data_IF_728908131952
#
_entry.id   IF_728908131952
#
_cell.length_a   1.000
_cell.length_b   1.000
_cell.length_c   1.000
_cell.angle_alpha   90.00
_cell.angle_beta   90.00
_cell.angle_gamma   90.00
#
_symmetry.space_group_name_H-M   'P 1'
#
loop_
_entity.id
_entity.type
_entity.pdbx_description
1 polymer ?
#
# COMPACT_ATOMS: atom_id res chain seq x y z
N UNK A 1 -5.82 0.73 -23.17
CA UNK A 1 -5.23 -0.11 -23.68
C UNK A 1 -5.73 -1.55 -23.43
N UNK A 2 -6.29 -2.09 -24.24
CA UNK A 2 -6.58 -3.48 -24.40
C UNK A 2 -5.47 -4.61 -24.67
N UNK A 3 -5.11 -6.09 -24.09
CA UNK A 3 -4.43 -6.79 -24.40
C UNK A 3 -3.27 -6.82 -23.36
N UNK A 4 -2.33 -6.09 -22.48
CA UNK A 4 -1.70 -6.47 -21.54
C UNK A 4 -1.98 -7.02 -20.85
N UNK A 5 -0.96 -8.33 -20.32
CA UNK A 5 -1.07 -9.43 -19.70
C UNK A 5 -0.82 -9.15 -18.32
N UNK A 6 -1.14 -8.48 -17.32
CA UNK A 6 -1.43 -8.63 -15.93
C UNK A 6 -1.43 -9.27 -15.42
N UNK A 7 -0.35 -9.64 -14.39
CA UNK A 7 -0.11 -10.75 -12.90
C UNK A 7 0.18 -10.13 -11.67
N UNK A 8 0.07 -10.78 -10.54
CA UNK A 8 0.12 -10.32 -9.52
C UNK A 8 1.18 -11.75 -8.84
N UNK A 9 2.65 -10.94 -8.66
CA UNK A 9 3.35 -12.21 -8.01
C UNK A 9 3.17 -12.22 -6.39
N UNK A 10 3.98 -13.02 -5.81
CA UNK A 10 4.25 -13.10 -4.57
C UNK A 10 5.71 -13.85 -4.25
N UNK A 11 6.45 -13.64 -3.41
CA UNK A 11 8.02 -13.91 -3.81
C UNK A 11 8.75 -13.21 -2.84
N UNK A 12 10.21 -13.66 -2.65
CA UNK A 12 11.35 -13.12 -1.98
C UNK A 12 12.06 -12.56 -3.19
N UNK A 13 12.84 -11.10 -2.33
CA UNK A 13 14.07 -10.53 -3.44
C UNK A 13 15.23 -11.62 -3.43
N UNK A 14 16.07 -11.60 -4.17
CA UNK A 14 16.88 -12.59 -4.01
C UNK A 14 17.92 -11.82 -3.89
N UNK A 15 18.38 -10.42 -4.47
CA UNK A 15 19.38 -9.20 -3.90
C UNK A 15 18.73 -7.89 -3.62
N UNK A 16 18.96 -6.97 -3.27
CA UNK A 16 18.80 -5.37 -3.33
C UNK A 16 18.12 -4.81 -4.22
N UNK A 17 17.49 -4.02 -4.53
CA UNK A 17 16.74 -3.33 -5.75
C UNK A 17 18.14 -2.61 -5.80
N UNK A 18 17.94 -2.70 -7.46
CA UNK A 18 19.30 -1.99 -8.21
C UNK A 18 19.07 -0.48 -8.61
N UNK A 19 19.35 0.29 -7.75
CA UNK A 19 18.95 1.84 -8.80
C UNK A 19 19.37 2.31 -9.33
N UNK A 20 19.25 2.32 -10.50
CA UNK A 20 20.33 3.41 -11.92
C UNK A 20 18.86 4.19 -12.72
N UNK A 21 20.12 4.96 -12.74
CA UNK A 21 19.09 6.38 -14.02
C UNK A 21 20.13 6.80 -15.05
N UNK A 22 19.21 6.56 -15.93
CA UNK A 22 19.12 6.81 -17.38
C UNK A 22 19.88 7.88 -18.01
N UNK A 23 20.07 7.95 -19.28
CA UNK A 23 20.87 8.79 -19.65
C UNK A 23 20.23 10.50 -19.56
N UNK A 24 18.65 10.20 -19.44
CA UNK A 24 17.99 11.50 -19.64
C UNK A 24 17.43 11.82 -17.97
N UNK A 25 18.49 10.97 -16.58
CA UNK A 25 18.02 10.91 -15.37
C UNK A 25 17.17 10.32 -14.86
N UNK A 26 15.88 9.62 -15.25
CA UNK A 26 15.20 8.97 -15.29
C UNK A 26 15.54 7.76 -14.62
N UNK A 27 15.03 7.90 -13.06
CA UNK A 27 15.16 6.82 -12.12
C UNK A 27 14.63 5.28 -12.24
N UNK A 28 15.35 4.33 -12.62
CA UNK A 28 15.26 2.98 -12.34
C UNK A 28 15.41 1.75 -11.36
N UNK A 29 14.42 0.75 -10.75
CA UNK A 29 15.41 0.14 -10.34
C UNK A 29 14.69 -1.11 -10.66
N UNK A 30 15.84 -2.41 -10.78
CA UNK A 30 16.02 -3.26 -11.18
C UNK A 30 15.98 -4.59 -10.14
N UNK A 31 15.18 -5.47 -9.92
CA UNK A 31 15.16 -6.40 -9.09
C UNK A 31 14.77 -7.74 -9.81
N UNK A 32 14.81 -9.08 -8.61
CA UNK A 32 14.31 -10.39 -8.82
C UNK A 32 13.42 -10.94 -8.09
N UNK A 33 12.23 -11.66 -8.50
CA UNK A 33 11.40 -11.93 -7.25
C UNK A 33 11.60 -13.17 -7.06
N UNK A 34 11.83 -14.25 -6.35
CA UNK A 34 11.64 -15.68 -6.49
C UNK A 34 10.37 -16.10 -5.86
N UNK A 35 9.99 -16.72 -6.52
CA UNK A 35 8.51 -17.47 -5.82
C UNK A 35 8.43 -19.02 -6.18
N UNK A 36 8.42 -19.10 -4.91
CA UNK A 36 8.66 -20.59 -4.93
C UNK A 36 7.18 -21.64 -4.77
N UNK A 37 6.60 -22.10 -5.39
CA UNK A 37 5.53 -23.12 -5.22
C UNK A 37 5.49 -24.02 -3.96
N UNK A 38 4.80 -24.33 -2.75
CA UNK A 38 4.86 -25.37 -2.23
C UNK A 38 3.56 -25.66 -2.31
N UNK A 39 3.57 -27.50 -2.38
CA UNK A 39 2.43 -28.48 -2.57
C UNK A 39 3.17 -29.44 -1.57
N UNK A 40 1.46 -30.29 -1.20
CA UNK A 40 1.70 -30.99 0.08
C UNK A 40 1.67 -32.55 -0.79
N UNK A 41 3.15 -33.00 -0.18
CA UNK A 41 3.10 -34.35 -0.45
C UNK A 41 2.53 -35.58 0.46
N UNK A 42 0.97 -35.93 -0.37
CA UNK A 42 0.34 -36.51 0.54
C UNK A 42 0.87 -38.43 0.81
N UNK A 43 1.59 -38.43 0.48
CA UNK A 43 2.77 -39.87 0.77
C UNK A 43 3.84 -39.69 1.72
N UNK A 44 4.21 -38.63 2.09
CA UNK A 44 5.34 -37.74 2.80
C UNK A 44 4.70 -37.35 4.40
N UNK A 45 3.10 -36.96 4.01
CA UNK A 45 2.30 -35.72 4.61
C UNK A 45 3.58 -34.88 5.26
N UNK A 46 3.76 -34.35 4.09
CA UNK A 46 5.21 -32.79 3.84
C UNK A 46 4.89 -32.19 3.26
N UNK A 47 5.01 -30.86 3.63
CA UNK A 47 5.05 -29.83 2.21
C UNK A 47 5.84 -29.78 1.48
N UNK A 48 6.63 -30.13 0.48
CA UNK A 48 7.67 -29.85 -0.41
C UNK A 48 7.69 -28.67 -1.32
N UNK A 49 9.18 -27.70 -1.43
CA UNK A 49 9.01 -26.56 -2.43
C UNK A 49 9.21 -26.75 -3.64
N UNK A 50 8.18 -26.62 -4.62
CA UNK A 50 8.62 -26.78 -6.08
C UNK A 50 9.67 -25.98 -6.48
N UNK A 51 9.80 -26.36 -8.40
CA UNK A 51 10.44 -25.21 -8.27
C UNK A 51 10.26 -23.52 -8.64
N UNK A 52 11.69 -22.88 -8.33
CA UNK A 52 11.19 -21.51 -8.20
C UNK A 52 11.21 -21.06 -9.14
N UNK A 53 10.41 -19.89 -9.34
CA UNK A 53 10.14 -18.84 -10.81
C UNK A 53 10.85 -18.07 -10.31
N UNK A 54 12.31 -17.62 -11.18
CA UNK A 54 12.89 -16.30 -10.80
C UNK A 54 11.93 -15.50 -11.67
N UNK A 55 11.60 -14.25 -11.33
CA UNK A 55 10.69 -13.58 -12.52
C UNK A 55 11.68 -11.91 -11.90
N UNK A 56 12.51 -11.51 -13.41
CA UNK A 56 12.95 -9.82 -13.44
C UNK A 56 11.60 -8.74 -13.91
N UNK A 57 11.64 -8.13 -12.87
CA UNK A 57 11.27 -7.14 -12.32
C UNK A 57 11.60 -5.73 -12.37
N UNK A 58 11.09 -4.85 -12.85
CA UNK A 58 11.40 -3.30 -12.78
C UNK A 58 10.31 -2.18 -12.45
N UNK A 59 10.89 -0.98 -11.95
CA UNK A 59 9.96 -0.07 -11.54
C UNK A 59 10.60 1.31 -11.89
N UNK A 60 9.83 2.25 -12.01
CA UNK A 60 10.12 3.48 -12.30
C UNK A 60 10.10 4.67 -12.09
N UNK A 61 10.99 5.92 -12.30
CA UNK A 61 10.53 7.36 -11.36
C UNK A 61 10.73 7.28 -10.13
N UNK A 62 10.02 8.15 -9.98
CA UNK A 62 9.83 8.20 -7.55
C UNK A 62 9.88 6.74 -7.31
N UNK A 63 8.98 6.17 -7.91
CA UNK A 63 8.56 4.64 -7.81
C UNK A 63 9.76 3.71 -7.07
N UNK A 64 10.90 3.79 -7.94
CA UNK A 64 11.92 3.53 -7.99
C UNK A 64 12.51 4.02 -6.93
N UNK A 65 12.99 4.70 -6.88
CA UNK A 65 13.21 5.05 -5.21
C UNK A 65 13.03 4.99 -4.06
N UNK A 66 11.88 4.80 -3.80
CA UNK A 66 11.35 4.37 -2.66
C UNK A 66 11.20 2.75 -2.97
N UNK A 67 11.05 1.92 -3.66
CA UNK A 67 11.36 0.50 -3.70
C UNK A 67 13.15 0.64 -3.38
N UNK A 68 13.82 1.16 -3.78
CA UNK A 68 15.04 0.85 -3.39
C UNK A 68 15.27 1.28 -2.02
N UNK A 69 14.64 2.37 -1.79
CA UNK A 69 15.07 2.67 0.16
C UNK A 69 14.04 1.90 0.71
N UNK A 70 13.23 0.84 0.37
CA UNK A 70 12.24 0.48 1.64
C UNK A 70 12.51 -0.92 1.33
N UNK A 71 13.19 -1.90 0.65
CA UNK A 71 13.20 -3.51 0.00
C UNK A 71 14.12 -3.66 0.22
N UNK A 72 14.82 -4.51 0.78
CA UNK A 72 16.04 -5.13 0.73
C UNK A 72 16.08 -6.72 0.51
N UNK A 73 17.25 -7.45 0.32
CA UNK A 73 17.56 -9.23 -0.10
C UNK A 73 16.83 -9.60 0.92
N UNK A 74 15.92 -10.89 0.07
CA UNK A 74 14.97 -11.54 0.82
C UNK A 74 13.66 -10.76 1.55
N UNK A 75 13.69 -9.44 1.80
CA UNK A 75 11.91 -8.71 1.83
C UNK A 75 11.15 -9.55 0.65
N UNK A 76 9.73 -10.57 1.17
CA UNK A 76 8.71 -10.73 0.98
C UNK A 76 7.63 -9.64 0.48
N UNK A 77 7.57 -9.70 -0.81
CA UNK A 77 6.66 -9.15 -1.51
C UNK A 77 5.47 -9.75 -2.15
N UNK A 78 4.60 -8.48 -2.36
CA UNK A 78 3.57 -8.84 -3.34
C UNK A 78 3.78 -7.83 -4.56
N UNK A 79 3.69 -7.81 -5.49
CA UNK A 79 3.78 -7.00 -6.73
C UNK A 79 3.12 -7.52 -8.10
N UNK A 80 2.10 -6.49 -8.66
CA UNK A 80 1.23 -6.46 -9.39
C UNK A 80 2.34 -5.97 -10.99
N UNK A 81 1.71 -6.25 -12.01
CA UNK A 81 2.67 -5.34 -13.02
C UNK A 81 2.05 -6.18 -14.28
N UNK A 82 2.79 -5.91 -15.21
CA UNK A 82 2.60 -6.00 -16.61
C UNK A 82 3.91 -6.70 -17.13
N UNK A 83 3.05 -8.16 -17.79
CA UNK A 83 4.36 -9.06 -18.48
C UNK A 83 4.76 -8.09 -19.97
N UNK A 84 6.11 -8.45 -19.71
CA UNK A 84 6.79 -7.72 -21.29
C UNK A 84 8.16 -8.56 -21.94
N UNK A 85 7.55 -8.86 -22.75
CA UNK A 85 8.54 -10.17 -23.44
C UNK A 85 9.85 -9.20 -24.01
N UNK A 86 11.12 -9.32 -23.65
CA UNK A 86 12.20 -8.47 -24.36
C UNK A 86 13.02 -9.77 -25.67
N UNK A 87 13.44 -9.69 -26.58
CA UNK A 87 13.52 -10.86 -27.47
C UNK A 87 15.63 -9.53 -27.72
N UNK A 88 16.69 -10.43 -26.98
CA UNK A 88 17.91 -10.13 -27.49
C UNK A 88 18.84 -10.80 -27.92
N UNK A 89 19.42 -10.35 -28.62
CA UNK A 89 20.89 -11.36 -29.08
C UNK A 89 22.12 -11.62 -27.96
N UNK A 90 22.22 -12.51 -27.47
CA UNK A 90 23.38 -12.81 -26.93
C UNK A 90 24.28 -12.44 -27.74
N UNK A 91 25.95 -12.50 -26.50
CA UNK A 91 27.14 -12.71 -27.16
C UNK A 91 27.37 -13.69 -28.06
N UNK A 92 27.06 -14.48 -28.43
CA UNK A 92 26.90 -15.54 -29.35
C UNK A 92 25.92 -15.34 -30.71
N UNK A 93 25.16 -14.08 -30.93
CA UNK A 93 24.43 -13.88 -31.72
C UNK A 93 23.05 -14.54 -31.57
N UNK A 94 22.61 -15.20 -30.87
CA UNK A 94 21.93 -16.09 -30.77
C UNK A 94 20.69 -15.14 -30.57
N UNK A 95 19.07 -14.91 -30.83
CA UNK A 95 18.09 -14.63 -30.21
C UNK A 95 18.38 -15.15 -29.36
N UNK A 96 17.67 -13.89 -27.91
CA UNK A 96 17.36 -14.99 -26.60
C UNK A 96 15.85 -14.10 -26.35
N UNK A 97 14.95 -14.68 -25.87
CA UNK A 97 13.80 -14.34 -25.04
C UNK A 97 14.19 -14.07 -23.71
N UNK A 98 13.71 -12.76 -22.98
CA UNK A 98 13.43 -13.04 -22.19
C UNK A 98 12.01 -11.90 -21.16
N UNK A 99 11.22 -12.86 -20.01
CA UNK A 99 9.84 -12.65 -19.76
C UNK A 99 10.49 -11.68 -18.72
N UNK A 100 9.65 -10.15 -18.27
CA UNK A 100 10.36 -9.46 -17.47
C UNK A 100 8.84 -8.50 -17.00
N UNK A 101 8.73 -8.49 -15.96
CA UNK A 101 7.73 -8.14 -14.83
C UNK A 101 7.83 -6.24 -14.98
N UNK A 102 7.24 -5.53 -15.70
CA UNK A 102 7.07 -3.98 -15.41
C UNK A 102 5.88 -3.49 -14.45
N UNK A 103 6.23 -3.41 -12.86
CA UNK A 103 5.60 -3.80 -11.75
C UNK A 103 5.50 -1.82 -11.65
N UNK A 104 3.57 -2.15 -11.52
CA UNK A 104 2.59 -1.35 -11.29
C UNK A 104 2.64 -0.56 -9.88
N UNK A 105 2.83 -1.89 -9.31
CA UNK A 105 2.48 -1.96 -7.66
C UNK A 105 3.22 -2.91 -6.94
N UNK A 106 4.17 -2.65 -5.71
CA UNK A 106 4.98 -3.67 -4.89
C UNK A 106 4.75 -3.59 -3.42
N UNK A 107 4.92 -4.48 -2.76
CA UNK A 107 4.92 -3.47 -1.60
C UNK A 107 5.39 -5.12 -0.74
N UNK A 108 5.93 -5.06 0.80
CA UNK A 108 6.05 -5.82 1.66
C UNK A 108 4.94 -6.55 1.80
N UNK A 109 4.64 -8.18 2.16
CA UNK A 109 4.11 -8.77 2.56
C UNK A 109 4.23 -8.85 3.95
N UNK A 110 2.79 -8.85 4.52
CA UNK A 110 2.82 -8.66 5.80
C UNK A 110 2.02 -10.20 6.45
N UNK A 111 2.54 -11.43 6.07
CA UNK A 111 2.09 -12.61 6.39
C UNK A 111 3.26 -13.21 7.36
N UNK A 112 4.50 -12.71 7.36
CA UNK A 112 5.36 -12.98 8.53
C UNK A 112 6.52 -12.06 9.03
N UNK A 113 5.34 -10.50 8.67
CA UNK A 113 6.58 -9.59 9.31
C UNK A 113 5.35 -7.97 9.25
N UNK A 114 5.67 -7.02 10.26
CA UNK A 114 5.07 -5.87 10.07
C UNK A 114 5.92 -4.89 9.27
N UNK A 115 5.03 -3.94 9.68
CA UNK A 115 5.65 -2.82 8.31
C UNK A 115 5.53 -1.38 9.16
N UNK A 116 6.68 -0.80 9.04
CA UNK A 116 6.32 1.41 9.51
C UNK A 116 6.13 2.16 8.10
N UNK A 117 4.96 2.55 7.95
CA UNK A 117 4.90 3.29 6.80
C UNK A 117 5.15 4.73 7.09
N UNK A 118 5.99 5.29 6.16
CA UNK A 118 6.32 6.22 6.25
C UNK A 118 5.75 7.20 4.99
N UNK A 119 5.15 8.33 5.04
CA UNK A 119 4.39 8.78 3.60
C UNK A 119 5.98 9.47 3.13
N UNK A 120 5.60 9.46 1.93
CA UNK A 120 7.00 10.12 0.84
C UNK A 120 6.52 11.77 1.17
N UNK A 121 7.29 12.50 1.35
CA UNK A 121 6.92 13.84 1.11
C UNK A 121 6.38 14.10 -0.66
N UNK A 122 4.73 14.48 -1.03
CA UNK A 122 4.30 14.28 -2.11
C UNK A 122 4.90 15.63 -2.79
N UNK A 123 6.07 15.89 -3.46
CA UNK A 123 5.82 16.92 -4.53
C UNK A 123 4.88 18.00 -4.24
N UNK A 124 4.91 19.25 -3.83
CA UNK A 124 3.68 19.71 -3.38
C UNK A 124 3.32 20.77 -4.27
N UNK A 125 3.01 20.73 -5.64
CA UNK A 125 1.65 21.00 -6.18
C UNK A 125 1.09 22.22 -5.54
N UNK A 126 0.85 23.40 -4.82
CA UNK A 126 -0.40 23.37 -4.46
C UNK A 126 0.37 24.52 -2.86
N UNK A 127 0.30 25.53 -3.34
CA UNK A 127 1.07 26.51 -1.91
C UNK A 127 -0.22 26.78 -1.74
N UNK A 128 -0.89 26.74 -0.43
CA UNK A 128 -1.84 27.35 0.45
C UNK A 128 -1.20 28.98 0.97
N UNK A 129 -1.54 29.43 0.08
CA UNK A 129 -0.98 30.89 0.50
C UNK A 129 -1.34 31.24 2.22
N UNK A 130 -0.35 31.05 3.04
CA UNK A 130 -0.14 31.88 3.90
C UNK A 130 -0.65 33.77 3.91
N UNK A 131 -1.75 33.87 4.37
CA UNK A 131 -1.91 35.44 4.79
C UNK A 131 -1.18 35.34 5.90
N UNK A 132 -0.05 36.50 5.79
CA UNK A 132 0.53 37.14 6.56
C UNK A 132 -0.26 38.01 6.82
N UNK A 133 -0.49 38.29 8.42
CA UNK A 133 -0.82 38.98 9.15
C UNK A 133 -0.31 40.56 9.12
N UNK A 134 -0.66 41.18 8.72
CA UNK A 134 0.07 42.76 8.40
C UNK A 134 0.13 43.09 10.29
N UNK A 135 1.46 43.62 10.36
CA UNK A 135 1.55 45.06 11.73
C UNK A 135 1.11 45.66 11.57
N UNK A 136 0.36 46.30 12.36
CA UNK A 136 -0.37 47.49 12.14
C UNK A 136 0.08 47.91 13.49
N UNK A 137 0.90 49.03 13.14
CA UNK A 137 1.10 50.37 14.62
C UNK A 137 0.16 50.53 15.63
N UNK A 138 0.55 51.12 16.68
CA UNK A 138 -0.46 51.61 18.09
C UNK A 138 -0.71 52.78 17.36
N UNK A 139 -2.34 53.19 17.69
CA UNK A 139 -2.58 54.54 17.65
C UNK A 139 -4.08 54.72 18.90
N UNK A 140 -3.38 55.17 19.89
CA UNK A 140 -4.25 55.91 21.09
C UNK A 140 -5.36 56.29 20.70
N UNK A 141 -6.24 56.08 22.20
CA UNK A 141 -7.19 56.61 22.08
C UNK A 141 -8.49 56.63 22.29
N UNK A 142 -9.20 56.86 23.21
CA UNK A 142 -10.36 57.29 23.61
C UNK A 142 -11.59 56.57 23.96
N UNK A 143 -11.89 56.39 24.74
CA UNK A 143 -13.63 56.13 25.53
C UNK A 143 -14.80 55.87 25.22
N UNK A 144 -15.23 55.12 25.77
CA UNK A 144 -16.78 54.96 25.79
C UNK A 144 -17.87 54.49 25.31
N UNK A 145 -18.63 53.48 26.59
CA UNK A 145 -19.98 53.23 25.47
C UNK A 145 -20.36 51.37 25.88
N UNK A 146 -20.95 51.24 26.75
CA UNK A 146 -21.53 49.81 26.79
C UNK A 146 -22.80 50.03 26.37
N UNK A 147 -23.21 48.84 25.55
CA UNK A 147 -24.28 48.14 25.27
C UNK A 147 -24.04 46.88 24.92
N UNK A 148 -25.16 45.99 25.72
CA UNK A 148 -25.51 44.92 25.78
C UNK A 148 -26.28 44.31 25.04
N UNK A 149 -26.22 43.45 24.48
CA UNK A 149 -27.35 42.87 23.44
C UNK A 149 -27.14 41.55 23.63
N UNK A 150 -27.88 40.26 24.04
CA UNK A 150 -28.50 39.16 24.29
C UNK A 150 -28.46 38.95 22.68
N UNK A 151 -28.12 37.38 21.90
CA UNK A 151 -28.52 36.95 20.76
C UNK A 151 -27.96 35.79 20.51
N UNK A 152 -29.06 34.72 20.82
CA UNK A 152 -27.93 33.15 20.37
C UNK A 152 -28.00 32.84 18.97
N UNK A 153 -27.63 32.03 18.32
CA UNK A 153 -27.20 31.37 16.81
C UNK A 153 -26.67 30.47 17.20
N UNK A 154 -27.41 29.03 17.54
CA UNK A 154 -26.50 27.67 17.64
C UNK A 154 -26.22 27.68 15.97
N UNK A 155 -25.29 26.92 16.32
CA UNK A 155 -24.43 26.16 15.00
C UNK A 155 -24.22 24.24 15.48
N UNK A 156 -25.39 23.75 14.79
CA UNK A 156 -25.29 22.47 14.53
C UNK A 156 -24.20 22.09 14.24
N UNK A 157 -23.42 20.81 14.90
CA UNK A 157 -22.21 20.15 15.06
C UNK A 157 -22.54 18.84 15.12
N UNK A 158 -22.77 17.91 13.73
CA UNK A 158 -23.40 16.67 13.84
C UNK A 158 -22.54 15.66 14.46
N UNK A 159 -21.46 15.90 15.07
CA UNK A 159 -21.00 14.54 15.80
C UNK A 159 -20.76 14.97 17.24
N UNK A 160 -21.63 14.32 18.20
CA UNK A 160 -20.74 14.82 19.80
C UNK A 160 -21.63 13.37 20.41
N UNK A 161 -21.15 12.42 20.98
CA UNK A 161 -21.89 11.58 21.45
C UNK A 161 -22.13 12.00 23.00
N UNK A 162 -23.62 12.45 23.55
CA UNK A 162 -24.06 12.23 24.78
C UNK A 162 -24.23 11.45 25.60
N UNK A 163 -23.72 11.52 26.57
CA UNK A 163 -23.62 10.06 27.36
C UNK A 163 -25.37 10.89 28.29
N UNK A 164 -26.03 9.87 28.38
CA UNK A 164 -26.75 10.16 29.57
C UNK A 164 -27.69 8.86 29.86
N UNK A 165 -27.74 8.32 31.01
CA UNK A 165 -28.71 7.06 31.73
C UNK A 165 -29.85 7.07 31.60
N UNK A 166 -30.06 5.46 31.38
CA UNK A 166 -31.45 5.21 32.26
C UNK A 166 -32.41 4.12 31.28
N UNK A 167 -32.29 2.89 31.67
CA UNK A 167 -33.73 2.08 31.50
C UNK A 167 -34.57 1.35 30.42
N UNK A 168 -34.35 0.50 30.07
CA UNK A 168 -34.95 -0.14 28.96
C UNK A 168 -34.86 -1.56 28.25
N UNK A 169 -35.24 -2.41 29.27
CA UNK A 169 -34.61 -4.22 29.01
C UNK A 169 -35.35 -4.46 27.07
N UNK A 170 -34.61 -4.42 26.27
CA UNK A 170 -35.02 -4.86 25.15
C UNK A 170 -33.71 -5.71 24.31
N UNK A 171 -34.40 -6.86 24.71
CA UNK A 171 -32.93 -8.02 23.54
C UNK A 171 -32.93 -7.82 22.30
N UNK A 172 -31.48 -7.53 22.20
CA UNK A 172 -30.95 -7.61 21.08
C UNK A 172 -30.40 -9.02 20.69
N UNK A 173 -31.34 -9.48 19.81
CA UNK A 173 -30.95 -11.07 19.30
C UNK A 173 -29.01 -10.94 18.30
N UNK A 174 -28.44 -11.18 19.12
CA UNK A 174 -26.74 -10.84 19.00
C UNK A 174 -26.22 -12.84 18.37
N UNK A 175 -26.57 -12.82 16.80
CA UNK A 175 -26.62 -13.64 16.10
C UNK A 175 -25.48 -14.29 16.22
N UNK A 176 -24.07 -13.99 16.95
CA UNK A 176 -22.77 -14.03 16.66
C UNK A 176 -22.23 -14.29 18.14
N UNK A 177 -22.89 -14.60 19.36
CA UNK A 177 -22.99 -15.29 20.49
C UNK A 177 -23.56 -16.43 20.87
N UNK A 178 -23.72 -17.18 19.70
CA UNK A 178 -23.95 -18.23 20.12
C UNK A 178 -22.71 -19.43 20.12
N UNK A 179 -22.29 -20.23 21.24
CA UNK A 179 -21.11 -21.17 21.20
C UNK A 179 -22.12 -22.26 20.83
N UNK A 180 -21.57 -23.32 19.91
CA UNK A 180 -21.81 -24.98 19.93
C UNK A 180 -23.17 -24.80 18.83
N UNK A 181 -22.76 -25.05 17.86
CA UNK A 181 -23.32 -25.43 16.28
C UNK A 181 -22.52 -26.84 15.91
N UNK A 182 -23.28 -28.04 16.14
CA UNK A 182 -22.39 -29.77 15.47
C UNK A 182 -22.89 -29.10 13.93
N UNK A 183 -21.83 -28.79 13.16
CA UNK A 183 -22.04 -29.10 11.52
C UNK A 183 -21.91 -30.32 11.21
N UNK A 184 -23.36 -30.77 10.83
CA UNK A 184 -23.22 -31.83 10.18
C UNK A 184 -22.77 -32.16 8.81
N UNK A 185 -21.88 -33.29 8.74
CA UNK A 185 -20.62 -33.42 7.36
C UNK A 185 -21.28 -34.28 6.76
N UNK A 186 -22.75 -33.56 5.45
CA UNK A 186 -22.89 -34.01 4.51
C UNK A 186 -22.78 -32.53 3.50
N UNK A 187 -21.92 -32.79 2.82
CA UNK A 187 -21.53 -32.36 1.61
C UNK A 187 -21.27 -33.29 0.29
N UNK A 188 -21.76 -33.64 -0.56
CA UNK A 188 -21.78 -34.71 -1.40
C UNK A 188 -20.62 -34.07 -2.65
N UNK A 189 -19.52 -34.02 -2.53
CA UNK A 189 -18.86 -34.10 -3.86
C UNK A 189 -17.69 -35.14 -3.73
#
# INVERSE_FOLDING_TARGET
>A
MAGETVITVVGNLTADPELRYTQNGLAVANFTIASTPRTFDRQANEWKDGDALFLRASVWREFAEHVAGSLTKGSRVIAQGRLRQRSYQDREGQQRTSIELEVDEIGPSLRYATAQITRAAGGSGGGRGQVGGGNAPAGNGGNGGGWNNNGGGQSDAPWSPQGGQQGGNAQSNDVWSTPGGTYDDETPF
#
